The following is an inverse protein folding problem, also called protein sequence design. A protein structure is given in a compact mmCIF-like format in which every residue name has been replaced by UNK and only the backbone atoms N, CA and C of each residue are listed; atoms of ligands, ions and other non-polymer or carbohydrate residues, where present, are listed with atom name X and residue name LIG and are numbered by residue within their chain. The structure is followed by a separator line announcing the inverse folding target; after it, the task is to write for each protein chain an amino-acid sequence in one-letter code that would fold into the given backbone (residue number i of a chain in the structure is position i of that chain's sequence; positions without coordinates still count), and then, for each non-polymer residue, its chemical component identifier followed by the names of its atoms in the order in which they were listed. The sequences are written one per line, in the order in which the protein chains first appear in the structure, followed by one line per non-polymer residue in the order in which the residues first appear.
data_IF_194901276162
#
_entry.id   IF_194901276162
#
_cell.length_a   1.000
_cell.length_b   1.000
_cell.length_c   1.000
_cell.angle_alpha   90.00
_cell.angle_beta   90.00
_cell.angle_gamma   90.00
#
_symmetry.space_group_name_H-M   'P 1'
#
loop_
_entity.id
_entity.type
_entity.pdbx_description
1 polymer ?
#
# COMPACT_ATOMS: atom_id res chain seq x y z
N UNK A 1 -15.55 -24.66 8.71
CA UNK A 1 -15.47 -25.83 7.57
C UNK A 1 -14.12 -25.82 7.41
N UNK A 2 -13.69 -26.48 6.31
CA UNK A 2 -12.44 -26.54 6.29
C UNK A 2 -11.69 -25.21 5.58
N UNK A 3 -9.86 -25.11 5.46
CA UNK A 3 -9.35 -24.42 4.52
C UNK A 3 -9.78 -24.72 3.32
N UNK A 4 -9.67 -26.20 2.79
CA UNK A 4 -10.57 -26.37 1.89
C UNK A 4 -11.72 -25.42 0.94
N UNK A 5 -12.02 -24.51 1.55
CA UNK A 5 -12.75 -23.79 0.94
C UNK A 5 -12.27 -22.66 0.18
N UNK A 6 -10.94 -22.26 0.81
CA UNK A 6 -10.42 -20.96 0.30
C UNK A 6 -10.04 -20.92 -1.35
N UNK A 7 -9.24 -22.45 -1.62
CA UNK A 7 -8.56 -22.23 -2.88
C UNK A 7 -10.04 -22.10 -4.51
N UNK A 8 -10.84 -22.73 -4.03
CA UNK A 8 -11.84 -22.74 -4.98
C UNK A 8 -12.53 -21.34 -4.90
N UNK A 9 -12.82 -20.68 -3.90
CA UNK A 9 -13.56 -19.42 -3.94
C UNK A 9 -12.28 -18.55 -4.75
N UNK A 10 -11.00 -18.14 -4.19
CA UNK A 10 -10.17 -17.30 -5.00
C UNK A 10 -10.04 -17.54 -6.43
N UNK A 11 -9.72 -18.90 -7.07
CA UNK A 11 -10.06 -19.50 -8.34
C UNK A 11 -11.40 -18.89 -8.74
N UNK A 12 -12.70 -18.96 -8.65
CA UNK A 12 -13.96 -18.39 -8.57
C UNK A 12 -13.62 -16.55 -8.46
N UNK A 13 -13.30 -15.97 -7.67
CA UNK A 13 -12.87 -14.47 -7.96
C UNK A 13 -12.20 -14.53 -9.18
N UNK A 14 -10.92 -15.10 -9.41
CA UNK A 14 -10.14 -14.71 -10.72
C UNK A 14 -10.63 -15.16 -12.34
N UNK A 15 -11.81 -15.57 -12.09
CA UNK A 15 -12.41 -16.12 -13.30
C UNK A 15 -13.77 -14.63 -13.25
N UNK A 16 -13.61 -14.26 -12.39
CA UNK A 16 -14.43 -12.79 -12.81
C UNK A 16 -14.67 -12.51 -13.88
N UNK A 17 -15.51 -12.10 -14.81
CA UNK A 17 -15.30 -10.58 -15.86
C UNK A 17 -14.75 -9.48 -15.74
N UNK A 18 -14.32 -8.37 -16.81
CA UNK A 18 -14.47 -7.38 -16.17
C UNK A 18 -16.07 -6.55 -15.89
N UNK A 19 -17.00 -7.06 -16.49
CA UNK A 19 -18.63 -6.35 -16.67
C UNK A 19 -19.21 -6.82 -15.24
N UNK A 20 -18.19 -7.60 -14.41
CA UNK A 20 -18.88 -7.51 -13.20
C UNK A 20 -18.50 -7.14 -12.11
N UNK A 21 -17.19 -6.35 -12.14
CA UNK A 21 -16.47 -5.76 -11.33
C UNK A 21 -16.84 -4.90 -10.31
N UNK A 22 -17.31 -4.91 -9.06
CA UNK A 22 -17.53 -3.26 -8.15
C UNK A 22 -16.85 -2.18 -8.76
N UNK A 23 -18.18 -1.14 -9.09
CA UNK A 23 -17.99 0.18 -9.35
C UNK A 23 -17.09 0.91 -8.08
N UNK A 24 -17.30 0.74 -7.21
CA UNK A 24 -16.66 1.45 -6.01
C UNK A 24 -15.35 0.77 -6.10
N UNK A 25 -15.02 -0.17 -6.40
CA UNK A 25 -13.84 -1.08 -6.14
C UNK A 25 -12.74 -0.91 -7.28
N UNK A 26 -13.32 -0.84 -8.45
CA UNK A 26 -12.83 -0.40 -9.53
C UNK A 26 -12.45 0.95 -9.71
N UNK A 27 -13.23 1.36 -9.29
CA UNK A 27 -12.45 3.11 -9.30
C UNK A 27 -11.29 3.72 -8.24
N UNK A 28 -11.31 2.55 -6.80
CA UNK A 28 -10.16 3.14 -5.53
C UNK A 28 -9.21 1.71 -6.44
N UNK A 29 -9.09 1.64 -7.19
CA UNK A 29 -8.01 0.80 -8.08
C UNK A 29 -7.23 1.61 -9.35
N UNK A 30 -8.15 2.62 -10.00
CA UNK A 30 -7.74 3.76 -11.03
C UNK A 30 -6.85 4.37 -10.24
N UNK A 31 -7.68 5.05 -8.71
CA UNK A 31 -6.84 5.55 -7.81
C UNK A 31 -5.75 5.24 -7.55
N UNK A 32 -5.73 4.36 -7.01
CA UNK A 32 -4.54 3.68 -6.30
C UNK A 32 -3.42 3.34 -7.61
N UNK A 33 -3.78 3.14 -8.86
CA UNK A 33 -2.54 3.44 -10.13
C UNK A 33 -2.24 4.37 -9.93
N UNK A 34 -2.94 5.91 -10.10
CA UNK A 34 -2.15 7.15 -9.53
C UNK A 34 -1.33 6.80 -9.16
N UNK A 35 -1.85 6.90 -7.57
CA UNK A 35 -0.77 6.68 -6.16
C UNK A 35 -0.05 5.71 -6.76
N UNK A 36 0.16 4.81 -6.91
CA UNK A 36 1.49 3.69 -7.31
C UNK A 36 2.55 4.23 -8.48
N UNK A 37 1.99 4.71 -9.77
CA UNK A 37 2.78 5.76 -10.19
C UNK A 37 3.08 6.83 -9.74
N UNK A 38 2.87 7.56 -8.75
CA UNK A 38 3.43 8.94 -8.19
C UNK A 38 4.49 8.47 -7.44
N UNK A 39 4.18 7.18 -6.18
CA UNK A 39 4.91 6.89 -5.13
C UNK A 39 6.62 6.15 -6.07
N UNK A 40 5.98 5.26 -6.89
CA UNK A 40 6.85 4.91 -7.83
C UNK A 40 7.85 5.69 -8.66
N UNK A 41 7.74 6.84 -9.16
CA UNK A 41 8.67 8.08 -9.72
C UNK A 41 9.02 8.87 -8.20
N UNK A 42 8.82 8.83 -7.40
CA UNK A 42 9.23 9.98 -6.40
C UNK A 42 10.47 8.80 -5.37
N UNK A 43 10.16 7.38 -5.43
CA UNK A 43 11.01 6.53 -4.95
C UNK A 43 12.35 6.35 -5.79
N UNK A 44 12.29 6.73 -7.55
CA UNK A 44 13.09 6.20 -8.37
C UNK A 44 14.67 6.60 -8.19
N UNK A 45 14.75 7.64 -7.22
CA UNK A 45 16.34 8.20 -7.07
C UNK A 45 16.47 7.82 -5.78
N UNK A 46 15.53 7.07 -4.79
CA UNK A 46 16.07 7.08 -3.36
C UNK A 46 17.86 5.56 -3.94
N UNK A 47 18.56 5.49 -3.02
CA UNK A 47 19.55 4.85 -2.79
C UNK A 47 19.37 3.17 -3.11
N UNK A 48 18.07 2.71 -2.91
CA UNK A 48 17.92 1.46 -2.89
C UNK A 48 17.41 1.24 -4.35
N UNK A 49 16.73 2.21 -5.05
CA UNK A 49 16.51 2.48 -6.49
C UNK A 49 17.48 2.04 -7.01
N UNK A 50 18.63 2.93 -7.14
CA UNK A 50 19.64 2.63 -7.86
C UNK A 50 20.32 1.01 -7.79
N UNK A 51 20.36 0.67 -7.02
CA UNK A 51 21.34 -1.18 -5.99
C UNK A 51 20.44 -1.88 -7.19
N UNK A 52 18.79 -1.91 -6.80
CA UNK A 52 18.18 -2.82 -7.10
C UNK A 52 18.47 -2.90 -8.88
N UNK A 53 18.50 -1.34 -9.34
CA UNK A 53 18.08 -1.32 -10.99
C UNK A 53 19.39 -2.05 -11.44
N UNK A 54 20.52 -1.82 -10.85
CA UNK A 54 21.91 -2.26 -11.06
C UNK A 54 21.63 -3.76 -11.19
N UNK A 55 21.37 -4.30 -10.21
CA UNK A 55 21.41 -5.77 -9.80
C UNK A 55 20.34 -6.56 -10.91
N UNK A 56 19.11 -6.21 -11.51
CA UNK A 56 18.54 -6.59 -12.50
C UNK A 56 19.10 -6.26 -13.95
N UNK A 57 19.44 -5.23 -14.01
CA UNK A 57 20.49 -5.18 -15.33
C UNK A 57 21.75 -5.83 -15.35
N UNK A 58 22.71 -6.37 -14.25
CA UNK A 58 23.30 -7.56 -14.66
C UNK A 58 22.88 -8.79 -15.19
N UNK A 59 21.81 -9.55 -14.54
CA UNK A 59 21.09 -10.60 -14.82
C UNK A 59 20.54 -10.65 -16.39
N UNK A 60 20.15 -9.24 -17.08
CA UNK A 60 19.95 -9.43 -18.23
C UNK A 60 18.60 -9.86 -18.68
N UNK A 61 19.06 -10.24 -20.20
CA UNK A 61 17.75 -11.13 -20.65
C UNK A 61 16.72 -10.00 -21.33
N UNK A 62 15.74 -10.85 -22.17
CA UNK A 62 14.65 -10.35 -23.18
C UNK A 62 13.90 -8.97 -22.35
N UNK A 63 14.44 -8.14 -23.62
CA UNK A 63 13.38 -6.30 -23.14
C UNK A 63 11.78 -6.63 -23.28
N UNK A 64 11.40 -6.70 -22.12
CA UNK A 64 9.59 -7.31 -22.20
C UNK A 64 8.80 -6.19 -21.45
N UNK A 65 9.29 -5.46 -20.34
CA UNK A 65 8.65 -4.82 -19.38
C UNK A 65 9.95 -3.64 -18.93
N UNK A 66 9.48 -1.97 -18.35
CA UNK A 66 10.05 -1.54 -18.00
C UNK A 66 10.11 -1.07 -16.79
N UNK A 67 11.57 -0.72 -16.35
CA UNK A 67 11.92 -0.52 -15.04
C UNK A 67 12.16 1.23 -15.08
N UNK A 68 11.18 1.04 -13.42
CA UNK A 68 10.76 2.48 -13.15
C UNK A 68 12.24 3.32 -12.93
N UNK A 69 12.22 4.63 -13.37
CA UNK A 69 13.10 5.60 -13.25
C UNK A 69 14.43 5.52 -13.63
N UNK A 70 14.40 4.69 -15.10
CA UNK A 70 15.22 4.26 -16.28
C UNK A 70 14.94 4.05 -17.54
N UNK A 71 15.48 3.91 -18.55
CA UNK A 71 15.27 3.18 -20.17
C UNK A 71 15.52 2.22 -20.11
N UNK A 72 15.63 1.30 -18.99
CA UNK A 72 15.74 -0.50 -19.26
C UNK A 72 14.85 -0.98 -19.27
N UNK A 73 14.74 -2.27 -20.24
CA UNK A 73 13.36 -2.93 -20.26
C UNK A 73 14.04 -4.37 -20.08
N UNK A 74 13.73 -5.10 -19.42
CA UNK A 74 14.11 -6.21 -18.77
C UNK A 74 13.49 -7.80 -18.71
N UNK A 75 13.05 -8.93 -18.42
CA UNK A 75 12.57 -9.72 -18.58
C UNK A 75 11.18 -9.22 -17.31
N UNK A 76 9.67 -9.73 -17.74
CA UNK A 76 8.87 -9.16 -16.85
C UNK A 76 9.06 -9.53 -15.10
N UNK A 77 9.63 -10.68 -15.11
CA UNK A 77 9.81 -10.87 -13.68
C UNK A 77 11.13 -9.88 -13.01
N UNK A 78 12.18 -9.16 -13.60
CA UNK A 78 13.37 -8.52 -13.22
C UNK A 78 12.29 -7.46 -13.09
N UNK A 79 11.54 -6.77 -13.96
CA UNK A 79 11.20 -5.52 -13.99
C UNK A 79 9.98 -5.30 -12.79
N UNK A 80 9.12 -6.57 -12.57
CA UNK A 80 8.57 -6.70 -11.15
C UNK A 80 8.92 -6.54 -10.39
N UNK A 81 10.33 -7.17 -10.24
CA UNK A 81 11.25 -7.35 -8.93
C UNK A 81 11.94 -5.88 -8.49
N UNK A 82 11.98 -5.03 -9.18
CA UNK A 82 12.95 -3.37 -9.39
C UNK A 82 11.88 -2.77 -8.77
N UNK A 83 10.34 -2.66 -9.49
CA UNK A 83 9.34 -1.88 -9.67
C UNK A 83 8.45 -1.75 -8.38
N UNK A 84 8.39 -2.85 -8.06
CA UNK A 84 7.93 -3.03 -6.54
C UNK A 84 8.78 -2.85 -5.44
N UNK A 85 10.19 -3.12 -5.58
CA UNK A 85 11.36 -2.66 -4.51
C UNK A 85 11.10 -1.02 -4.57
N UNK A 86 11.25 -0.31 -5.92
CA UNK A 86 11.18 0.81 -6.26
C UNK A 86 9.85 1.40 -5.69
N UNK A 87 8.85 1.26 -5.48
CA UNK A 87 7.55 1.81 -5.58
C UNK A 87 7.64 1.95 -4.21
N UNK A 88 7.66 0.87 -3.34
CA UNK A 88 7.80 0.63 -1.63
C UNK A 88 8.98 1.82 -1.10
N UNK A 89 9.82 2.35 -2.01
CA UNK A 89 11.27 3.12 -1.06
C UNK A 89 10.65 3.82 0.01
N UNK A 90 9.21 4.90 -0.29
CA UNK A 90 9.43 5.85 0.88
C UNK A 90 8.56 5.36 1.46
N UNK A 91 7.84 4.05 1.91
CA UNK A 91 6.83 3.65 2.41
C UNK A 91 5.62 4.56 2.80
N UNK A 92 5.04 5.45 1.28
CA UNK A 92 4.21 5.97 1.20
C UNK A 92 2.91 5.87 0.33
N UNK A 93 3.03 4.27 -0.07
CA UNK A 93 1.76 3.79 -0.95
C UNK A 93 0.81 3.90 -0.18
N UNK A 94 -0.22 3.13 -0.42
CA UNK A 94 -1.77 2.53 -0.41
C UNK A 94 -1.44 1.51 1.09
N UNK A 95 -2.39 1.14 2.23
CA UNK A 95 -2.42 0.43 2.85
C UNK A 95 -3.72 0.02 2.95
N UNK A 96 -4.20 -1.34 3.46
CA UNK A 96 -5.57 -2.15 4.09
C UNK A 96 -4.99 -2.54 5.55
N UNK A 97 -6.43 -1.91 6.09
CA UNK A 97 -6.68 -2.39 7.84
C UNK A 97 -6.02 -4.12 8.10
N UNK A 98 -7.40 -4.45 6.64
CA UNK A 98 -7.82 -6.29 6.98
C UNK A 98 -6.67 -6.78 6.94
N UNK A 99 -6.34 -6.70 5.48
CA UNK A 99 -5.49 -7.33 4.81
C UNK A 99 -4.54 -7.11 5.88
N UNK A 100 -3.82 -5.88 6.61
CA UNK A 100 -2.55 -5.84 7.41
C UNK A 100 -1.79 -5.89 6.30
N UNK A 101 -1.44 -4.44 5.39
CA UNK A 101 -0.14 -4.80 4.42
C UNK A 101 -0.74 -3.90 3.16
N UNK A 102 0.20 -3.90 2.54
CA UNK A 102 0.25 -2.60 0.94
C UNK A 102 0.25 -3.63 -0.11
N UNK A 103 -1.17 -3.05 -0.69
CA UNK A 103 -1.19 -4.22 -1.77
C UNK A 103 -0.74 -3.38 -2.84
N UNK A 104 -0.88 -2.55 -3.55
CA UNK A 104 -0.37 -1.51 -4.57
C UNK A 104 1.21 -1.62 -4.91
N UNK A 105 1.93 -1.73 -4.38
CA UNK A 105 3.38 -2.08 -4.02
C UNK A 105 3.70 -3.81 -4.81
N UNK A 106 2.94 -4.56 -4.00
CA UNK A 106 2.95 -6.03 -4.37
C UNK A 106 2.58 -6.60 -5.81
N UNK A 107 1.83 -5.99 -6.12
CA UNK A 107 0.46 -6.51 -7.44
C UNK A 107 0.52 -5.70 -8.59
N UNK A 108 0.47 -4.28 -8.14
CA UNK A 108 0.86 -3.60 -10.46
C UNK A 108 2.17 -3.48 -10.62
N UNK A 109 3.34 -3.98 -9.84
CA UNK A 109 4.29 -3.98 -10.72
C UNK A 109 4.34 -5.45 -11.44
N UNK A 110 3.63 -6.57 -11.19
CA UNK A 110 3.59 -7.62 -11.55
C UNK A 110 2.52 -7.54 -12.53
N UNK A 111 1.06 -6.37 -12.35
CA UNK A 111 0.40 -6.86 -13.54
C UNK A 111 0.77 -5.89 -14.88
N UNK A 112 1.53 -4.37 -14.34
CA UNK A 112 2.03 -3.69 -15.26
C UNK A 112 3.03 -4.55 -16.11
N UNK A 113 4.01 -5.36 -15.73
CA UNK A 113 5.23 -6.34 -16.24
C UNK A 113 4.48 -7.29 -17.14
N UNK A 114 3.50 -7.74 -17.00
CA UNK A 114 2.98 -8.95 -17.35
C UNK A 114 2.13 -8.24 -18.57
N UNK A 115 1.20 -7.33 -18.27
CA UNK A 115 0.66 -6.32 -19.24
C UNK A 115 1.53 -6.51 -20.71
N UNK A 116 2.73 -5.28 -20.25
CA UNK A 116 3.92 -4.66 -21.09
C UNK A 116 4.26 -6.65 -21.95
N UNK A 117 4.60 -7.18 -21.08
CA UNK A 117 5.33 -8.68 -21.90
C UNK A 117 3.77 -9.34 -22.94
N UNK A 118 2.73 -8.99 -22.98
CA UNK A 118 1.88 -9.39 -23.73
C UNK A 118 1.12 -8.24 -24.61
N UNK A 119 1.07 -6.87 -24.17
CA UNK A 119 1.04 -5.82 -25.49
C UNK A 119 -0.41 -5.72 -25.10
N UNK A 120 -0.99 -5.90 -24.03
CA UNK A 120 -2.43 -5.54 -23.08
C UNK A 120 -2.12 -3.98 -23.38
N UNK A 121 -3.88 -3.39 -22.85
CA UNK A 121 -4.67 -2.53 -22.18
C UNK A 121 -4.21 -1.49 -21.04
N UNK A 122 -4.63 -0.56 -20.71
CA UNK A 122 -3.85 -0.35 -18.94
C UNK A 122 -5.14 -0.69 -18.52
N UNK A 123 -6.46 -0.93 -19.12
CA UNK A 123 -7.65 -1.39 -18.60
C UNK A 123 -7.40 -2.69 -17.92
N UNK A 124 -6.91 -3.55 -18.74
CA UNK A 124 -6.52 -4.91 -18.32
C UNK A 124 -5.44 -4.64 -17.14
N UNK A 125 -4.71 -3.59 -17.12
CA UNK A 125 -3.71 -3.35 -15.90
C UNK A 125 -4.84 -3.18 -14.54
N UNK A 126 -5.68 -2.72 -14.67
CA UNK A 126 -6.35 -2.26 -13.94
C UNK A 126 -7.61 -3.04 -13.12
N UNK A 127 -8.01 -3.78 -14.33
CA UNK A 127 -8.87 -5.30 -13.99
C UNK A 127 -8.01 -6.53 -13.39
N UNK A 128 -6.60 -6.57 -13.83
CA UNK A 128 -6.13 -7.76 -13.08
C UNK A 128 -5.57 -7.01 -12.05
N UNK A 129 -5.21 -6.36 -11.57
CA UNK A 129 -4.88 -5.14 -10.05
C UNK A 129 -5.93 -5.76 -8.96
N UNK A 130 -7.00 -4.82 -9.72
CA UNK A 130 -8.02 -5.41 -8.85
C UNK A 130 -8.67 -6.76 -8.28
N UNK A 131 -8.43 -7.72 -8.79
CA UNK A 131 -8.98 -8.77 -9.11
C UNK A 131 -8.01 -9.60 -8.04
N UNK A 132 -6.66 -9.35 -8.16
CA UNK A 132 -4.99 -9.29 -7.54
C UNK A 132 -5.43 -8.96 -5.84
N UNK A 133 -5.86 -7.79 -6.12
CA UNK A 133 -5.60 -7.20 -4.48
C UNK A 133 -6.67 -7.50 -3.84
N UNK A 134 -7.84 -7.89 -4.12
CA UNK A 134 -9.22 -8.54 -3.93
C UNK A 134 -8.62 -10.10 -3.02
N UNK A 135 -8.08 -10.66 -4.27
CA UNK A 135 -7.43 -12.11 -3.36
C UNK A 135 -6.39 -11.55 -2.37
N UNK A 136 -5.52 -10.71 -2.51
CA UNK A 136 -4.52 -11.22 -1.25
C UNK A 136 -5.47 -10.40 -0.17
N UNK A 137 -6.49 -9.47 -0.41
CA UNK A 137 -7.60 -9.00 0.63
C UNK A 137 -8.02 -10.63 1.59
N UNK A 138 -8.77 -11.22 0.74
CA UNK A 138 -8.96 -12.00 0.91
C UNK A 138 -8.50 -13.38 1.87
N UNK A 139 -7.38 -13.79 1.56
CA UNK A 139 -6.06 -13.91 2.01
C UNK A 139 -5.64 -13.82 3.43
N UNK A 140 -4.95 -12.52 3.33
CA UNK A 140 -4.76 -11.89 4.46
C UNK A 140 -5.63 -11.69 5.36
N UNK A 141 -6.88 -11.38 5.02
CA UNK A 141 -8.11 -11.79 6.23
C UNK A 141 -8.00 -13.04 6.70
N UNK A 142 -7.91 -14.17 6.33
CA UNK A 142 -8.04 -15.49 6.69
C UNK A 142 -6.66 -16.07 7.23
N UNK A 143 -5.25 -15.05 7.06
CA UNK A 143 -4.10 -15.18 7.67
C UNK A 143 -4.19 -14.47 9.12
N UNK A 144 -4.87 -13.47 8.78
CA UNK A 144 -5.29 -12.76 10.45
C UNK A 144 -4.37 -12.04 10.74
N UNK A 145 -4.45 -11.42 11.89
CA UNK A 145 -3.33 -10.57 13.15
C UNK A 145 -2.31 -11.48 13.35
N UNK A 146 -2.65 -12.78 13.87
CA UNK A 146 -1.42 -13.92 14.43
C UNK A 146 -0.88 -13.86 13.49
N UNK A 147 -0.44 -13.80 12.32
CA UNK A 147 0.52 -13.91 11.06
C UNK A 147 1.44 -12.92 11.25
N UNK A 148 0.57 -11.68 11.19
CA UNK A 148 1.47 -10.31 11.29
C UNK A 148 2.29 -10.54 12.62
N UNK A 149 1.89 -10.73 13.78
CA UNK A 149 2.06 -10.90 15.22
C UNK A 149 3.27 -11.85 15.25
N UNK A 150 3.22 -12.90 14.46
CA UNK A 150 4.50 -13.67 14.21
C UNK A 150 5.62 -13.70 13.75
N UNK A 151 5.24 -12.53 12.75
CA UNK A 151 6.68 -11.79 12.34
C UNK A 151 6.69 -11.76 11.38
N UNK A 152 5.32 -12.13 10.24
CA UNK A 152 5.15 -11.96 8.64
C UNK A 152 4.97 -10.67 8.30
N UNK A 153 5.41 -10.41 7.24
CA UNK A 153 5.06 -8.74 6.35
C UNK A 153 3.70 -9.44 5.26
N UNK A 154 2.53 -8.94 5.44
CA UNK A 154 1.53 -9.61 4.76
C UNK A 154 1.81 -8.92 3.10
N UNK A 155 2.06 -7.51 3.12
CA UNK A 155 2.51 -6.93 2.14
C UNK A 155 3.25 -8.52 1.20
N UNK A 156 4.42 -9.09 1.60
CA UNK A 156 4.94 -10.18 0.53
C UNK A 156 4.04 -11.31 0.56
N UNK A 157 3.50 -11.74 2.05
CA UNK A 157 2.92 -13.33 1.66
C UNK A 157 1.88 -13.39 1.37
N UNK A 158 0.69 -12.62 1.84
CA UNK A 158 -0.48 -12.56 1.08
C UNK A 158 -0.21 -11.87 -0.94
N UNK A 159 0.58 -10.71 -0.56
CA UNK A 159 0.46 -9.92 -1.91
C UNK A 159 1.12 -10.62 -2.59
N UNK A 160 2.07 -11.87 -2.64
CA UNK A 160 2.83 -12.88 -3.80
C UNK A 160 1.48 -13.05 -4.29
N UNK A 161 0.44 -13.88 -3.64
CA UNK A 161 -0.65 -14.35 -4.09
C UNK A 161 -1.61 -14.01 -4.96
N UNK A 162 -1.80 -12.07 -4.78
CA UNK A 162 -2.25 -11.31 -5.82
C UNK A 162 -1.71 -11.10 -6.44
N UNK A 163 0.06 -11.13 -6.13
CA UNK A 163 0.52 -10.80 -7.74
C UNK A 163 0.23 -12.07 -8.77
N UNK A 164 0.44 -12.83 -8.06
CA UNK A 164 0.17 -14.23 -9.40
C UNK A 164 -0.97 -14.38 -10.13
N UNK A 165 -2.65 -13.79 -8.99
CA UNK A 165 -3.39 -14.17 -9.77
C UNK A 165 -3.27 -12.84 -10.85
N UNK A 166 -3.22 -11.33 -10.29
CA UNK A 166 -2.90 -10.28 -11.33
C UNK A 166 -2.26 -11.01 -12.86
N UNK A 167 -1.05 -11.13 -12.54
CA UNK A 167 -0.35 -12.48 -13.62
C UNK A 167 -1.22 -13.41 -14.61
N UNK A 168 -1.74 -14.17 -13.98
CA UNK A 168 -2.65 -15.57 -14.49
C UNK A 168 -3.62 -14.98 -15.04
N UNK A 169 -4.52 -14.07 -14.67
CA UNK A 169 -5.49 -13.21 -15.65
C UNK A 169 -4.70 -12.93 -16.47
N UNK A 170 -3.75 -11.86 -17.05
CA UNK A 170 -3.09 -11.09 -18.07
C UNK A 170 -2.63 -12.41 -19.16
N UNK A 171 -1.95 -13.32 -18.54
CA UNK A 171 -1.45 -14.60 -19.11
C UNK A 171 -2.52 -15.18 -19.64
N UNK A 172 -3.90 -15.08 -19.15
CA UNK A 172 -5.26 -16.02 -19.77
C UNK A 172 -4.41 -17.24 -19.57
N UNK A 173 -4.27 -17.57 -17.98
CA UNK A 173 -4.19 -19.00 -17.48
C UNK A 173 -5.91 -19.46 -17.42
N UNK A 174 -6.33 -21.02 -17.54
CA UNK A 174 -6.65 -21.66 -16.72
C UNK A 174 -6.72 -22.15 -16.15
N UNK A 175 -8.50 -22.14 -15.47
CA UNK A 175 -8.93 -22.22 -13.72
C UNK A 175 -7.39 -23.45 -12.89
N UNK A 176 -7.01 -24.29 -13.82
CA UNK A 176 -6.02 -25.73 -13.49
C UNK A 176 -4.75 -24.99 -13.71
N UNK A 177 -4.27 -24.13 -14.56
CA UNK A 177 -3.40 -23.59 -14.81
C UNK A 177 -3.00 -22.53 -13.64
N UNK A 178 -3.95 -21.53 -13.30
CA UNK A 178 -4.00 -20.34 -12.09
C UNK A 178 -4.13 -21.28 -10.89
N UNK A 179 -4.48 -22.49 -10.58
CA UNK A 179 -4.31 -23.74 -9.20
C UNK A 179 -2.95 -24.08 -9.41
N UNK A 180 -2.42 -24.47 -10.61
CA UNK A 180 -0.71 -24.62 -9.78
C UNK A 180 0.26 -23.39 -10.04
N UNK A 181 -0.56 -22.03 -10.12
CA UNK A 181 0.22 -21.20 -10.03
C UNK A 181 0.34 -20.70 -8.40
N UNK A 182 -0.71 -20.77 -7.94
CA UNK A 182 -1.01 -20.53 -6.63
C UNK A 182 -0.51 -21.57 -5.65
N UNK A 183 -0.30 -22.98 -6.26
CA UNK A 183 0.70 -23.89 -5.62
C UNK A 183 2.13 -23.33 -5.54
N UNK A 184 2.27 -22.63 -6.79
CA UNK A 184 4.18 -22.63 -6.66
C UNK A 184 4.13 -21.35 -6.12
N UNK A 185 3.20 -20.01 -6.07
CA UNK A 185 3.20 -19.45 -5.04
C UNK A 185 3.24 -19.32 -3.67
N UNK A 186 2.66 -20.74 -2.96
CA UNK A 186 2.86 -21.01 -1.84
C UNK A 186 4.47 -21.44 -1.31
N UNK A 187 5.05 -21.55 -1.83
CA UNK A 187 6.40 -21.90 -1.40
C UNK A 187 7.16 -20.74 -1.52
N UNK A 188 7.02 -19.99 -2.47
CA UNK A 188 7.78 -18.31 -2.52
C UNK A 188 7.21 -17.31 -2.02
N UNK A 189 5.97 -16.97 -0.91
CA UNK A 189 5.58 -16.10 -0.67
C UNK A 189 5.94 -16.32 0.67
N UNK A 190 6.72 -15.07 1.18
CA UNK A 190 8.01 -14.96 2.10
C UNK A 190 8.07 -13.91 2.67
N UNK A 191 8.25 -12.93 3.85
CA UNK A 191 9.01 -11.65 3.88
C UNK A 191 8.48 -11.67 5.65
N UNK A 192 9.38 -11.09 5.64
CA UNK A 192 9.88 -10.55 8.01
C UNK A 192 9.82 -9.13 8.03
N UNK A 193 8.70 -8.84 9.10
CA UNK A 193 9.01 -7.72 10.04
C UNK A 193 10.10 -6.93 10.45
N UNK A 194 10.62 -8.20 10.93
CA UNK A 194 12.47 -8.00 10.90
C UNK A 194 13.18 -6.95 9.88
N UNK A 195 12.39 -6.69 8.87
CA UNK A 195 13.30 -5.81 7.98
C UNK A 195 12.73 -4.63 7.94
N UNK A 196 11.95 -4.55 8.79
CA UNK A 196 11.06 -2.89 9.09
C UNK A 196 12.25 -1.92 9.09
N UNK A 197 12.08 -0.66 8.76
CA UNK A 197 13.47 0.24 8.96
C UNK A 197 14.54 -0.18 8.39
N UNK A 198 14.46 -0.88 7.32
CA UNK A 198 15.54 -1.47 6.17
C UNK A 198 15.38 -1.27 4.68
N UNK A 199 16.40 -1.54 3.36
CA UNK A 199 16.05 -1.68 2.32
C UNK A 199 15.53 -2.76 2.35
N UNK A 200 15.37 -4.24 2.92
CA UNK A 200 14.29 -5.57 2.77
C UNK A 200 13.08 -4.96 3.09
N UNK A 201 12.37 -4.17 4.18
CA UNK A 201 11.18 -3.92 3.98
C UNK A 201 10.63 -3.31 2.02
N UNK A 202 11.09 -2.68 1.59
CA UNK A 202 10.21 -2.42 -0.17
C UNK A 202 10.89 -3.46 -0.68
N UNK A 203 12.15 -4.01 -0.78
CA UNK A 203 12.38 -5.40 -1.36
C UNK A 203 11.73 -6.54 -0.96
N UNK A 204 10.88 -6.87 0.23
CA UNK A 204 9.38 -7.68 0.37
C UNK A 204 8.66 -7.44 -0.43
N UNK A 205 8.16 -6.20 -0.66
CA UNK A 205 6.77 -5.90 -2.55
C UNK A 205 7.50 -6.52 -3.44
N UNK A 206 8.79 -5.99 -4.01
CA UNK A 206 9.36 -6.46 -5.04
C UNK A 206 9.49 -8.29 -5.46
N UNK A 207 9.84 -8.73 -4.45
CA UNK A 207 10.15 -10.02 -4.52
C UNK A 207 8.60 -10.62 -4.76
N UNK A 208 7.84 -10.11 -3.94
CA UNK A 208 6.18 -10.46 -4.04
C UNK A 208 5.71 -10.55 -5.69
N UNK A 209 5.74 -9.42 -6.22
CA UNK A 209 5.71 -8.75 -7.29
C UNK A 209 6.68 -10.10 -8.51
N UNK A 210 7.73 -10.53 -8.38
CA UNK A 210 8.50 -11.41 -8.93
C UNK A 210 7.83 -12.49 -8.77
N UNK A 211 7.40 -13.30 -7.51
CA UNK A 211 7.42 -14.48 -7.37
C UNK A 211 5.75 -14.90 -7.95
N UNK A 212 4.88 -13.40 -8.23
CA UNK A 212 3.73 -13.82 -9.29
C UNK A 212 3.95 -13.90 -10.40
N UNK A 213 4.75 -12.89 -11.15
CA UNK A 213 5.40 -13.28 -12.48
C UNK A 213 5.87 -14.92 -12.59
N UNK A 214 7.06 -15.43 -11.66
CA UNK A 214 7.50 -16.74 -11.69
C UNK A 214 6.25 -17.96 -12.20
N UNK A 215 5.50 -17.30 -10.98
CA UNK A 215 5.32 -18.71 -10.57
C UNK A 215 3.93 -18.86 -11.75
N UNK A 216 3.31 -17.79 -12.55
CA UNK A 216 1.86 -17.48 -13.37
C UNK A 216 3.24 -17.91 -14.71
N UNK A 217 4.02 -17.85 -14.96
CA UNK A 217 5.30 -18.01 -16.11
C UNK A 217 5.12 -19.31 -16.51
N UNK A 218 5.33 -19.97 -15.02
CA UNK A 218 5.86 -21.68 -14.82
C UNK A 218 4.74 -22.11 -15.47
N UNK A 219 3.49 -22.30 -14.79
CA UNK A 219 2.48 -22.68 -14.74
C UNK A 219 1.48 -22.35 -16.25
N UNK A 220 2.15 -21.23 -16.72
CA UNK A 220 1.79 -20.90 -18.55
C UNK A 220 2.28 -21.88 -19.08
N UNK A 221 3.81 -22.32 -19.11
CA UNK A 221 4.79 -23.69 -19.43
C UNK A 221 3.49 -25.11 -19.38
N UNK A 222 3.06 -25.05 -18.14
CA UNK A 222 2.60 -26.77 -17.97
C UNK A 222 3.44 -27.15 -16.80
N UNK A 223 3.84 -26.27 -15.81
CA UNK A 223 4.37 -26.49 -14.43
C UNK A 223 3.71 -26.96 -13.42
N UNK A 224 3.63 -27.92 -12.64
CA UNK A 224 2.39 -28.70 -11.86
C UNK A 224 2.82 -28.14 -10.31
N UNK A 225 1.93 -28.10 -9.40
CA UNK A 225 2.49 -28.05 -8.43
C UNK A 225 1.34 -28.76 -7.50
N UNK A 226 1.09 -28.70 -6.06
CA UNK A 226 -0.21 -28.97 -5.15
C UNK A 226 -0.90 -28.43 -5.37
N UNK A 227 -2.31 -28.60 -5.17
CA UNK A 227 -3.61 -28.36 -5.39
C UNK A 227 -3.87 -27.93 -4.14
N UNK A 228 -2.93 -28.45 -3.05
CA UNK A 228 -3.85 -27.90 -1.63
C UNK A 228 -2.56 -26.54 -0.90
N UNK A 229 -2.35 -25.71 -2.24
CA UNK A 229 -1.58 -24.77 -1.52
C UNK A 229 -2.18 -23.96 -0.07
N UNK A 230 -3.64 -24.08 0.01
CA UNK A 230 -3.85 -23.19 1.20
C UNK A 230 -4.61 -24.79 2.30
N UNK A 231 -4.96 -25.38 1.98
CA UNK A 231 -5.78 -26.59 3.07
C UNK A 231 -4.70 -27.88 2.75
N UNK A 232 -4.66 -28.59 4.41
CA UNK A 232 -4.05 -29.77 4.67
C UNK A 232 -3.33 -29.09 6.12
N UNK A 233 -2.36 -30.36 6.38
CA UNK A 233 -1.22 -30.06 7.40
C UNK A 233 -0.11 -29.67 7.48
N UNK A 234 0.26 -29.55 5.54
CA UNK A 234 1.36 -28.72 5.00
C UNK A 234 1.29 -27.93 4.35
N UNK A 235 0.25 -26.84 4.12
CA UNK A 235 -0.06 -26.25 3.90
C UNK A 235 0.23 -25.12 4.10
N UNK A 236 0.22 -24.02 3.32
CA UNK A 236 1.04 -22.28 3.35
C UNK A 236 0.19 -21.99 4.88
N UNK A 237 -1.10 -21.95 4.45
CA UNK A 237 -2.07 -21.47 5.96
C UNK A 237 -1.56 -22.13 7.40
N UNK A 238 -1.28 -23.67 7.50
CA UNK A 238 -0.99 -24.14 8.79
C UNK A 238 0.57 -24.06 8.69
N UNK A 239 1.50 -23.69 7.79
CA UNK A 239 2.76 -23.62 7.93
C UNK A 239 3.26 -21.94 8.56
N UNK A 240 2.18 -20.83 8.20
CA UNK A 240 2.64 -19.54 8.28
C UNK A 240 1.18 -19.09 9.46
N UNK A 241 0.82 -19.46 10.38
CA UNK A 241 -0.35 -19.55 11.35
C UNK A 241 -1.60 -18.94 10.75
N UNK A 242 -1.94 -19.25 9.66
CA UNK A 242 -3.09 -18.94 9.47
C UNK A 242 -4.18 -19.99 10.30
N UNK A 243 -5.02 -18.66 11.12
CA UNK A 243 -5.77 -19.39 11.86
C UNK A 243 -7.24 -20.19 11.41
N UNK A 244 -7.42 -21.05 11.57
CA UNK A 244 -8.69 -22.07 11.43
C UNK A 244 -9.77 -21.14 11.61
N UNK A 245 -9.86 -20.19 12.53
CA UNK A 245 -11.15 -19.79 12.72
C UNK A 245 -11.34 -18.39 11.60
N UNK A 246 -10.35 -18.10 10.68
CA UNK A 246 -10.49 -17.24 9.98
C UNK A 246 -11.30 -17.75 8.22
N UNK A 247 -11.43 -19.16 8.61
CA UNK A 247 -12.25 -19.63 7.35
C UNK A 247 -13.28 -19.74 7.57
N UNK A 248 -14.39 -19.11 8.82
CA UNK A 248 -15.46 -19.14 8.66
C UNK A 248 -16.59 -18.37 8.33
N UNK A 249 -15.98 -17.33 8.03
CA UNK A 249 -16.29 -15.98 7.22
C UNK A 249 -16.10 -16.36 5.48
N UNK A 250 -15.82 -17.32 5.06
CA UNK A 250 -15.78 -17.52 3.35
C UNK A 250 -17.13 -17.21 2.22
N UNK A 251 -17.78 -18.24 3.85
CA UNK A 251 -19.11 -18.57 2.79
C UNK A 251 -19.89 -17.56 2.41
N UNK A 252 -19.52 -16.11 3.65
CA UNK A 252 -20.43 -15.21 3.27
C UNK A 252 -19.97 -14.10 2.51
N UNK A 253 -18.85 -14.36 2.01
CA UNK A 253 -17.80 -13.54 1.23
C UNK A 253 -18.82 -13.40 -0.29
N UNK A 254 -19.51 -11.94 -0.63
CA UNK A 254 -19.60 -11.92 -1.90
C UNK A 254 -18.94 -11.23 -3.02
N UNK A 255 -18.86 -11.68 -3.75
CA UNK A 255 -18.26 -11.24 -5.38
C UNK A 255 -18.64 -9.58 -5.50
N UNK A 256 -19.85 -9.30 -5.34
CA UNK A 256 -20.33 -7.89 -5.36
C UNK A 256 -19.99 -6.73 -4.63
N UNK A 257 -19.40 -6.82 -3.37
CA UNK A 257 -19.16 -6.59 -3.07
C UNK A 257 -17.15 -6.61 -2.57
N UNK A 258 -16.25 -5.73 -2.70
CA UNK A 258 -14.99 -6.48 -2.71
C UNK A 258 -14.26 -5.16 -1.29
N UNK A 259 -13.55 -6.18 -0.71
CA UNK A 259 -12.35 -5.82 0.94
C UNK A 259 -11.57 -4.51 0.10
N UNK A 260 -11.34 -4.66 -0.86
CA UNK A 260 -10.26 -3.63 -2.10
C UNK A 260 -11.10 -2.32 -1.51
N UNK A 261 -12.09 -2.44 -2.00
CA UNK A 261 -12.72 -0.82 -1.83
C UNK A 261 -12.42 -0.10 -0.26
N UNK A 262 -11.88 -0.76 0.38
CA UNK A 262 -11.58 -0.37 2.08
C UNK A 262 -9.93 -0.11 2.07
N UNK A 263 -9.40 0.26 0.56
CA UNK A 263 -8.09 0.66 0.32
C UNK A 263 -7.69 1.52 1.55
N UNK A 264 -6.83 2.16 2.35
CA UNK A 264 -6.34 3.57 2.68
C UNK A 264 -5.54 4.45 2.20
N UNK A 265 -5.43 5.60 1.51
CA UNK A 265 -3.99 6.09 0.92
C UNK A 265 -3.46 6.99 1.65
N UNK A 266 -1.87 7.11 2.23
CA UNK A 266 -1.53 7.84 3.05
C UNK A 266 -1.43 9.59 2.21
N UNK A 267 -1.67 10.04 2.50
CA UNK A 267 -1.62 11.72 2.28
C UNK A 267 -0.71 12.50 2.89
N UNK A 268 0.15 12.05 3.78
CA UNK A 268 0.95 12.43 4.87
C UNK A 268 2.38 11.69 4.20
N UNK A 269 3.37 12.04 4.18
CA UNK A 269 5.01 10.88 4.30
C UNK A 269 5.27 10.62 5.41
N UNK A 270 4.49 10.29 6.45
CA UNK A 270 4.50 9.62 7.84
C UNK A 270 3.90 8.19 7.93
N UNK A 271 4.37 7.86 9.03
CA UNK A 271 3.56 6.27 9.73
C UNK A 271 2.23 6.66 9.68
N UNK A 272 1.43 5.94 8.79
CA UNK A 272 0.13 5.68 8.57
C UNK A 272 -0.74 5.63 9.87
N UNK A 273 -0.23 5.31 11.10
CA UNK A 273 -0.67 5.09 12.44
C UNK A 273 -0.77 6.47 13.15
N UNK A 274 -0.34 8.04 12.34
CA UNK A 274 -0.44 8.96 12.78
C UNK A 274 -1.38 9.89 12.09
N UNK A 275 -1.83 9.28 10.84
CA UNK A 275 -2.78 9.97 9.64
C UNK A 275 -3.87 10.19 10.38
N UNK A 276 -4.52 9.55 11.24
CA UNK A 276 -6.29 9.84 11.79
C UNK A 276 -6.01 10.74 12.74
N UNK A 277 -4.80 11.47 13.80
CA UNK A 277 -4.57 12.66 14.41
C UNK A 277 -4.19 14.09 13.40
N UNK A 278 -3.77 13.42 12.39
CA UNK A 278 -2.99 14.70 11.37
C UNK A 278 -4.75 15.00 10.72
N UNK A 279 -5.46 14.21 10.22
CA UNK A 279 -6.71 14.83 9.90
C UNK A 279 -7.88 15.36 10.65
N UNK A 280 -7.47 14.67 12.03
CA UNK A 280 -8.84 15.15 12.85
C UNK A 280 -7.84 17.18 13.39
N UNK A 281 -6.68 17.10 13.46
CA UNK A 281 -6.08 18.55 13.68
C UNK A 281 -6.14 19.63 12.49
N UNK A 282 -6.37 18.87 11.21
CA UNK A 282 -6.34 19.83 9.82
C UNK A 282 -7.68 20.16 9.69
N UNK A 283 -8.83 18.87 10.41
CA UNK A 283 -10.36 19.85 10.71
C UNK A 283 -10.48 21.05 11.26
N UNK A 284 -10.07 20.37 12.82
CA UNK A 284 -9.86 21.67 13.38
C UNK A 284 -9.52 22.75 13.55
N UNK A 285 -8.57 23.12 12.06
CA UNK A 285 -7.80 24.47 11.89
C UNK A 285 -8.44 24.70 10.57
N UNK A 286 -9.50 23.87 9.75
CA UNK A 286 -9.93 24.81 8.43
C UNK A 286 -10.37 25.74 8.19
N UNK A 287 -11.11 26.15 9.42
CA UNK A 287 -11.83 27.31 9.52
C UNK A 287 -11.17 28.88 9.56
N UNK A 288 -9.52 28.55 10.05
CA UNK A 288 -8.60 29.28 11.24
C UNK A 288 -9.00 30.10 11.95
N UNK A 289 -10.08 29.03 13.06
CA UNK A 289 -9.97 30.00 14.37
C UNK A 289 -8.68 29.22 15.51
N UNK A 290 -7.91 28.22 14.71
CA UNK A 290 -7.07 28.48 15.82
C UNK A 290 -5.80 29.34 15.37
N UNK A 291 -5.30 30.07 16.32
CA UNK A 291 -4.38 30.46 16.28
C UNK A 291 -3.07 29.85 17.03
N UNK A 292 -2.36 29.36 16.74
CA UNK A 292 -0.81 28.48 17.30
C UNK A 292 -0.52 29.33 18.50
N UNK A 293 -0.34 30.49 18.64
CA UNK A 293 0.30 31.17 20.25
C UNK A 293 -1.17 31.48 21.01
N UNK A 294 -2.05 31.18 20.41
CA UNK A 294 -3.79 30.58 22.00
C UNK A 294 -3.57 29.15 21.94
N UNK A 295 -2.85 28.20 21.30
CA UNK A 295 -2.88 26.89 22.23
C UNK A 295 -2.06 27.01 23.19
N UNK A 296 -2.92 26.13 24.46
CA UNK A 296 -2.74 26.14 25.90
C UNK A 296 -2.19 24.49 25.65
N UNK A 297 -3.24 23.35 25.53
CA UNK A 297 -2.87 22.05 25.53
C UNK A 297 -3.42 21.38 24.16
N UNK A 298 -2.79 20.30 23.73
CA UNK A 298 -3.25 19.12 23.08
C UNK A 298 -3.43 17.79 23.57
N UNK A 299 -4.61 17.34 23.38
CA UNK A 299 -4.73 15.88 24.00
C UNK A 299 -4.74 15.04 22.74
N UNK A 300 -4.15 13.95 22.49
CA UNK A 300 -4.52 13.19 21.69
C UNK A 300 -4.61 11.86 22.02
N UNK A 301 -6.00 11.47 21.77
CA UNK A 301 -6.02 9.50 22.11
C UNK A 301 -6.16 8.93 21.13
N UNK A 302 -5.41 7.78 21.08
CA UNK A 302 -5.29 6.92 20.11
C UNK A 302 -5.19 5.21 20.62
N UNK A 303 -5.13 4.25 19.44
CA UNK A 303 -5.52 3.02 20.07
C UNK A 303 -3.55 2.61 21.08
N UNK A 304 -3.83 2.09 22.39
CA UNK A 304 -2.69 1.83 22.49
C UNK A 304 -1.65 1.30 22.00
N UNK A 305 -1.93 0.33 21.15
CA UNK A 305 -0.65 -0.18 20.12
C UNK A 305 0.17 0.81 20.10
N UNK A 306 -0.40 2.33 19.15
CA UNK A 306 0.74 3.14 18.45
C UNK A 306 1.33 3.74 19.12
N UNK A 307 1.70 4.24 20.43
CA UNK A 307 2.52 4.45 21.80
C UNK A 307 3.55 3.43 21.37
N UNK A 308 3.56 2.19 20.75
CA UNK A 308 4.78 1.60 21.08
C UNK A 308 5.44 2.05 19.50
N UNK A 309 4.63 2.54 18.49
CA UNK A 309 5.17 2.79 17.26
C UNK A 309 5.80 4.02 16.98
N UNK A 310 4.83 5.21 16.96
CA UNK A 310 4.53 6.61 16.35
C UNK A 310 4.87 7.56 17.69
N UNK A 311 5.29 7.00 19.21
CA UNK A 311 5.33 8.10 20.35
C UNK A 311 6.97 8.68 20.61
N UNK A 312 7.39 8.60 19.19
CA UNK A 312 8.79 9.58 19.51
C UNK A 312 9.10 10.68 20.08
N UNK A 313 9.67 11.09 21.19
CA UNK A 313 8.80 12.36 21.84
C UNK A 313 10.22 13.12 21.53
N UNK A 314 10.88 13.32 21.45
CA UNK A 314 12.28 13.94 21.08
C UNK A 314 12.98 13.13 20.11
N UNK A 315 12.35 13.54 18.67
CA UNK A 315 13.30 13.11 16.98
C UNK A 315 14.35 13.82 17.02
N UNK A 316 15.62 12.69 16.69
CA UNK A 316 16.85 13.67 16.39
C UNK A 316 17.58 13.66 14.77
N UNK A 317 16.14 12.94 14.02
CA UNK A 317 16.30 12.74 12.46
C UNK A 317 14.71 13.04 11.94
N UNK A 318 14.87 13.61 10.49
CA UNK A 318 13.58 13.63 10.36
C UNK A 318 12.75 12.37 9.88
N UNK A 319 13.64 11.33 9.63
CA UNK A 319 13.29 9.82 9.52
C UNK A 319 12.21 9.60 11.36
N UNK A 320 12.73 10.08 11.83
CA UNK A 320 12.34 9.73 12.89
C UNK A 320 11.24 10.71 13.76
N UNK A 321 11.00 11.95 13.14
CA UNK A 321 9.48 12.92 13.05
C UNK A 321 8.36 12.25 12.37
N UNK A 322 8.58 11.20 11.91
CA UNK A 322 7.86 10.42 10.35
C UNK A 322 6.96 9.59 11.62
N UNK A 323 7.41 8.87 13.04
CA UNK A 323 6.75 8.12 13.89
C UNK A 323 6.91 9.61 15.32
N UNK A 324 6.68 10.79 15.04
CA UNK A 324 6.41 11.68 16.37
C UNK A 324 4.99 11.99 16.72
N UNK A 325 4.78 11.56 17.00
CA UNK A 325 3.08 12.08 17.04
C UNK A 325 3.15 13.53 17.57
N UNK A 326 3.63 14.11 18.43
CA UNK A 326 3.99 15.41 19.36
C UNK A 326 4.52 16.38 18.48
N UNK A 327 5.46 15.85 17.47
CA UNK A 327 5.81 16.94 16.52
C UNK A 327 5.15 17.00 14.91
N UNK A 328 4.57 15.93 14.35
CA UNK A 328 3.53 16.11 13.56
C UNK A 328 2.71 16.99 13.85
N UNK A 329 1.78 16.95 15.21
CA UNK A 329 1.23 17.89 15.47
C UNK A 329 1.53 19.03 15.26
N UNK A 330 2.49 19.24 15.97
CA UNK A 330 3.32 20.49 15.92
C UNK A 330 3.45 21.30 14.17
N UNK A 331 3.79 20.61 13.31
CA UNK A 331 3.67 20.68 12.30
C UNK A 331 2.88 21.06 11.23
N UNK A 332 1.03 20.34 12.19
CA UNK A 332 0.27 20.77 11.36
C UNK A 332 -0.32 21.79 12.12
N UNK A 333 -0.26 22.78 13.27
CA UNK A 333 -0.62 24.03 13.40
C UNK A 333 0.66 25.24 13.32
N UNK A 334 1.72 24.89 12.67
CA UNK A 334 2.42 25.40 11.76
C UNK A 334 2.38 25.59 10.14
N UNK A 335 0.78 24.83 10.02
CA UNK A 335 1.09 25.01 8.91
C UNK A 335 2.04 24.48 7.93
N UNK A 336 2.91 23.52 8.23
CA UNK A 336 3.47 22.81 7.70
C UNK A 336 2.79 21.48 6.34
N UNK A 337 3.52 21.43 5.36
CA UNK A 337 3.10 20.38 4.46
C UNK A 337 3.42 18.76 4.15
N UNK A 338 2.67 18.32 4.76
CA UNK A 338 2.93 17.17 5.88
C UNK A 338 3.18 15.65 4.12
N UNK A 339 2.28 16.07 3.19
CA UNK A 339 2.61 15.41 2.16
C UNK A 339 4.12 15.89 1.09
N UNK A 340 4.33 16.73 1.49
CA UNK A 340 6.19 16.88 1.13
C UNK A 340 6.70 15.70 1.72
N UNK A 341 7.66 15.29 1.08
CA UNK A 341 8.44 14.62 1.49
C UNK A 341 9.84 15.04 2.12
N UNK A 342 9.70 16.31 1.29
CA UNK A 342 11.23 17.34 1.69
C UNK A 342 10.86 18.52 2.82
N UNK A 343 9.51 18.08 3.84
CA UNK A 343 8.90 18.24 4.30
C UNK A 343 9.51 18.21 6.34
N UNK A 344 10.38 16.90 6.03
CA UNK A 344 10.57 15.88 7.11
C UNK A 344 12.27 16.41 7.44
N UNK A 345 13.05 17.32 7.52
CA UNK A 345 14.37 17.46 7.32
C UNK A 345 14.75 17.63 8.86
N UNK A 346 15.64 17.04 9.18
CA UNK A 346 16.78 16.95 10.49
C UNK A 346 16.70 18.35 10.89
N UNK A 347 16.85 19.68 9.99
CA UNK A 347 16.73 20.78 10.94
C UNK A 347 15.55 20.88 11.84
N UNK A 348 14.87 20.40 11.71
CA UNK A 348 13.27 20.54 12.02
C UNK A 348 13.12 20.11 13.95
N UNK A 349 14.20 18.85 13.73
CA UNK A 349 14.48 18.50 15.13
C UNK A 349 15.12 19.38 16.15
N UNK A 350 15.69 20.66 15.77
CA UNK A 350 16.07 21.89 16.04
C UNK A 350 15.31 22.89 16.66
N UNK A 351 14.09 23.08 15.27
CA UNK A 351 14.08 24.19 15.42
C UNK A 351 13.18 24.37 17.06
N UNK A 352 13.26 25.68 17.60
CA UNK A 352 13.07 26.26 18.93
C UNK A 352 11.39 25.76 18.99
N UNK A 353 10.54 26.36 17.86
CA UNK A 353 8.84 26.72 17.89
C UNK A 353 8.66 25.47 18.27
N UNK A 354 8.38 24.83 17.08
CA UNK A 354 8.15 23.51 16.95
C UNK A 354 8.48 22.63 18.15
N UNK A 355 9.98 22.40 19.38
CA UNK A 355 9.85 21.83 20.28
C UNK A 355 9.13 22.28 21.45
N UNK A 356 9.19 23.46 21.26
CA UNK A 356 7.88 24.29 22.46
C UNK A 356 6.60 24.06 21.81
N UNK A 357 5.97 23.85 20.82
CA UNK A 357 4.65 23.55 20.44
C UNK A 357 4.70 22.18 20.62
N UNK A 358 5.39 21.09 20.68
CA UNK A 358 5.49 19.52 20.83
C UNK A 358 5.56 19.25 22.33
N UNK A 359 5.85 20.31 23.54
CA UNK A 359 5.64 19.98 24.38
C UNK A 359 4.20 20.27 24.60
N UNK A 360 3.41 20.70 24.79
CA UNK A 360 2.36 21.10 24.41
C UNK A 360 1.21 19.98 24.35
N UNK A 361 1.54 18.52 23.44
CA UNK A 361 1.10 17.85 23.01
C UNK A 361 1.26 16.79 23.78
N UNK A 362 0.08 15.81 24.38
CA UNK A 362 -0.25 14.95 24.96
C UNK A 362 -0.79 13.59 24.89
N UNK A 363 0.40 12.79 24.46
CA UNK A 363 -0.63 11.04 23.49
C UNK A 363 -1.35 10.42 24.92
N UNK A 364 -2.06 10.00 24.75
CA UNK A 364 -2.97 9.36 25.77
C UNK A 364 -3.68 7.72 24.79
N UNK A 365 -3.01 7.00 25.02
CA UNK A 365 -3.64 5.27 24.60
C UNK A 365 -5.02 5.28 25.56
N UNK A 366 -5.82 4.93 24.62
CA UNK A 366 -7.34 4.72 25.04
C UNK A 366 -8.27 3.18 24.61
N UNK A 367 -8.32 2.23 25.11
CA UNK A 367 -8.40 0.71 24.40
C UNK A 367 -10.07 0.90 23.90
N UNK A 368 -11.49 2.32 23.47
CA UNK A 368 -12.10 2.62 23.13
C UNK A 368 -11.77 3.06 21.55
N UNK A 369 -10.75 3.81 21.53
CA UNK A 369 -10.18 4.34 20.14
C UNK A 369 -9.57 2.98 19.22
N UNK A 370 -10.42 2.71 17.97
CA UNK A 370 -10.22 2.34 16.95
C UNK A 370 -8.59 1.89 16.45
N UNK A 371 -7.80 0.96 15.81
CA UNK A 371 -6.55 1.20 15.24
C UNK A 371 -6.82 2.48 14.17
N UNK A 372 -7.66 2.44 13.48
CA UNK A 372 -7.90 3.60 12.51
C UNK A 372 -7.96 4.69 12.62
N UNK A 373 -8.99 5.14 14.27
CA UNK A 373 -8.78 6.48 14.54
C UNK A 373 -8.01 7.57 15.31
N UNK A 374 -8.26 8.50 15.33
CA UNK A 374 -7.90 9.20 16.61
C UNK A 374 -8.71 9.60 16.95
N UNK A 375 -8.75 11.02 18.70
CA UNK A 375 -9.59 11.46 18.75
C UNK A 375 -8.74 12.78 19.08
N UNK A 376 -9.12 14.02 19.10
CA UNK A 376 -7.98 14.94 19.44
C UNK A 376 -9.09 16.34 20.28
N UNK A 377 -8.33 16.76 21.64
CA UNK A 377 -8.85 18.11 21.96
C UNK A 377 -7.97 18.92 22.22
N UNK A 378 -8.19 20.22 21.83
CA UNK A 378 -7.41 21.39 21.58
C UNK A 378 -7.89 22.41 22.69
N UNK A 379 -6.88 22.93 23.62
CA UNK A 379 -7.71 23.53 24.47
C UNK A 379 -6.80 25.21 24.31
N UNK A 380 -7.42 26.19 24.39
CA UNK A 380 -6.77 27.81 24.39
C UNK A 380 -6.97 28.44 25.27
N UNK A 381 -5.93 29.42 25.30
CA UNK A 381 -5.18 30.10 26.75
C UNK A 381 -6.15 30.72 27.69
N UNK A 382 -7.31 30.70 26.90
CA UNK A 382 -8.55 31.49 27.74
C UNK A 382 -9.30 30.75 27.81
N UNK A 383 -9.57 29.27 27.97
CA UNK A 383 -10.14 28.36 28.45
C UNK A 383 -11.62 27.92 27.90
N UNK A 384 -11.26 28.45 26.42
CA UNK A 384 -12.52 27.35 25.57
C UNK A 384 -11.22 26.26 25.04
N UNK A 385 -12.29 25.26 24.58
CA UNK A 385 -11.94 23.85 24.00
C UNK A 385 -12.11 23.60 22.38
N UNK A 386 -11.74 22.77 21.70
CA UNK A 386 -12.47 22.02 20.63
C UNK A 386 -12.10 20.76 20.26
N UNK A 387 -12.68 19.86 20.00
CA UNK A 387 -12.74 18.61 19.73
C UNK A 387 -12.70 18.18 18.77
N UNK A 388 -12.18 17.01 17.93
CA UNK A 388 -12.13 16.89 16.61
C UNK A 388 -12.42 14.93 17.18
N UNK A 389 -12.28 14.45 16.06
CA UNK A 389 -12.52 12.58 15.43
C UNK A 389 -12.21 12.53 14.45
N UNK A 390 -11.35 11.74 13.89
CA UNK A 390 -11.09 11.19 12.39
C UNK A 390 -10.85 9.53 12.49
N UNK A 391 -11.36 8.81 11.89
CA UNK A 391 -11.35 7.47 11.44
C UNK A 391 -10.86 7.02 10.01
N UNK A 392 -9.74 6.89 9.48
CA UNK A 392 -9.47 6.36 8.09
C UNK A 392 -9.87 5.39 7.47
N UNK A 393 -11.34 4.68 7.76
CA UNK A 393 -12.46 4.05 7.54
C UNK A 393 -13.15 4.06 7.05
N UNK A 394 -13.78 5.10 7.95
CA UNK A 394 -14.73 6.11 6.80
C UNK A 394 -14.60 5.97 5.15
N UNK A 395 -15.81 6.36 4.72
CA UNK A 395 -15.64 6.13 3.26
C UNK A 395 -15.20 7.62 2.96
N UNK A 396 -14.39 7.88 2.16
CA UNK A 396 -14.44 8.94 1.78
C UNK A 396 -15.10 9.58 -0.19
N UNK A 397 -15.40 10.18 -0.39
CA UNK A 397 -15.87 10.74 -1.43
C UNK A 397 -15.05 10.48 -2.51
N UNK A 398 -15.01 9.46 -3.53
CA UNK A 398 -13.87 9.18 -4.59
C UNK A 398 -13.11 10.49 -5.42
N UNK A 399 -13.98 11.71 -5.82
CA UNK A 399 -13.61 12.71 -6.34
C UNK A 399 -12.87 13.94 -5.16
N UNK A 400 -13.30 13.43 -4.13
CA UNK A 400 -12.51 14.44 -3.13
C UNK A 400 -10.92 13.82 -3.18
N UNK A 401 -11.11 12.18 -2.54
CA UNK A 401 -9.90 11.42 -2.64
C UNK A 401 -8.94 11.95 -3.63
N UNK A 402 -9.16 11.81 -4.91
CA UNK A 402 -8.59 12.17 -6.17
C UNK A 402 -7.91 13.45 -6.37
N UNK A 403 -9.11 14.36 -5.70
CA UNK A 403 -7.89 15.69 -5.32
C UNK A 403 -6.89 16.16 -4.57
N UNK A 404 -7.04 14.99 -3.31
CA UNK A 404 -6.18 14.70 -2.60
C UNK A 404 -4.83 13.84 -3.08
N UNK A 405 -5.64 12.87 -3.50
CA UNK A 405 -3.81 12.53 -4.17
C UNK A 405 -3.05 13.10 -5.57
N UNK A 406 -3.72 13.93 -6.58
CA UNK A 406 -3.57 14.89 -7.20
C UNK A 406 -2.87 16.06 -6.40
N UNK A 407 -2.69 16.75 -5.04
CA UNK A 407 -2.15 17.52 -4.43
C UNK A 407 -0.79 16.67 -3.81
N UNK A 408 -1.06 15.30 -3.51
CA UNK A 408 0.21 14.58 -2.89
C UNK A 408 1.13 14.32 -4.01
N UNK A 409 0.35 13.95 -5.47
CA UNK A 409 1.38 14.06 -6.47
C UNK A 409 2.33 15.36 -6.72
N UNK A 410 1.80 16.25 -6.81
CA UNK A 410 2.07 17.94 -7.10
C UNK A 410 3.46 18.05 -6.18
N UNK A 411 3.24 17.74 -5.19
CA UNK A 411 4.61 17.85 -3.86
C UNK A 411 5.28 16.88 -4.27
N UNK A 412 5.25 15.97 -4.60
CA UNK A 412 5.93 14.46 -4.78
C UNK A 412 6.84 15.20 -6.10
N UNK A 413 6.17 14.67 -7.26
CA UNK A 413 6.78 15.01 -9.00
C UNK A 413 6.36 16.07 -9.21
N UNK A 414 5.99 17.36 -8.93
CA UNK A 414 5.89 18.92 -9.62
C UNK A 414 4.49 18.16 -10.21
N UNK A 415 4.24 19.81 -10.48
CA UNK A 415 2.69 20.18 -11.08
C UNK A 415 2.54 19.43 -12.49
N UNK A 416 3.67 19.64 -13.25
CA UNK A 416 3.02 18.78 -14.58
C UNK A 416 2.76 17.91 -14.83
N UNK A 417 3.88 17.02 -14.57
CA UNK A 417 4.31 15.50 -14.16
C UNK A 417 2.90 14.90 -13.60
N UNK A 418 2.72 15.61 -12.57
CA UNK A 418 1.16 15.28 -11.57
C UNK A 418 -0.13 15.29 -12.50
N UNK A 419 0.09 16.21 -13.22
CA UNK A 419 -1.37 16.48 -13.91
C UNK A 419 -1.24 15.63 -15.75
N UNK A 420 -0.10 15.22 -15.97
CA UNK A 420 0.15 14.55 -16.83
C UNK A 420 -0.64 13.21 -16.50
N UNK A 421 0.21 12.24 -15.40
CA UNK A 421 -0.75 11.36 -15.01
C UNK A 421 -1.84 11.13 -14.53
N UNK A 422 -2.02 12.64 -13.65
CA UNK A 422 -3.36 12.45 -13.61
C UNK A 422 -4.78 12.12 -14.64
N UNK A 423 -4.34 13.23 -15.92
CA UNK A 423 -5.41 12.97 -17.40
C UNK A 423 -5.21 11.61 -18.23
N UNK A 424 -4.11 10.95 -17.95
CA UNK A 424 -3.82 9.67 -18.61
C UNK A 424 -4.64 8.75 -17.88
N UNK A 425 -4.39 8.54 -16.17
CA UNK A 425 -4.69 7.36 -15.08
C UNK A 425 -6.67 7.85 -14.70
N UNK A 426 -7.18 8.96 -15.35
CA UNK A 426 -8.48 9.01 -15.96
C UNK A 426 -9.11 8.86 -17.12
N UNK A 427 -8.49 8.81 -17.96
CA UNK A 427 -8.76 8.14 -19.59
C UNK A 427 -8.34 7.02 -20.01
N UNK A 428 -8.22 5.73 -19.26
CA UNK A 428 -7.45 4.33 -19.93
C UNK A 428 -7.61 4.12 -20.63
N UNK A 429 -9.18 4.29 -21.77
CA UNK A 429 -9.09 4.01 -22.91
C UNK A 429 -8.84 4.69 -24.31
N UNK A 430 -7.89 4.95 -25.18
CA UNK A 430 -6.98 3.54 -25.63
C UNK A 430 -5.69 3.39 -25.46
N UNK A 431 -5.28 3.23 -23.54
CA UNK A 431 -4.03 3.51 -23.10
C UNK A 431 -3.75 2.25 -23.37
N UNK A 432 -2.08 1.97 -24.03
CA UNK A 432 -1.49 0.67 -23.54
C UNK A 432 -0.97 0.80 -22.36
N UNK A 433 -0.93 -0.76 -21.71
CA UNK A 433 0.50 -1.10 -20.70
C UNK A 433 1.82 -0.31 -20.88
N UNK A 434 2.45 -0.39 -22.05
CA UNK A 434 3.09 0.22 -22.54
C UNK A 434 2.85 1.56 -22.18
N UNK A 435 2.35 2.71 -23.00
CA UNK A 435 2.12 3.74 -22.41
C UNK A 435 2.30 4.24 -20.64
N UNK A 436 1.65 3.42 -19.94
CA UNK A 436 1.66 3.79 -18.37
C UNK A 436 2.99 3.53 -18.11
N UNK A 437 3.77 2.41 -19.06
CA UNK A 437 4.93 2.39 -18.43
C UNK A 437 5.84 3.46 -18.50
N UNK A 438 5.88 4.06 -19.93
CA UNK A 438 6.53 4.92 -20.82
C UNK A 438 6.42 6.32 -19.53
N UNK A 439 5.39 6.12 -18.83
CA UNK A 439 5.39 7.43 -17.81
C UNK A 439 6.82 7.44 -16.78
N UNK A 440 6.60 5.86 -15.83
CA UNK A 440 7.50 5.40 -15.18
C UNK A 440 8.79 5.75 -15.33
N UNK A 441 9.79 5.93 -16.63
CA UNK A 441 10.86 6.39 -17.47
C UNK A 441 10.91 7.61 -16.56
N UNK A 442 12.74 7.82 -16.13
CA UNK A 442 12.99 9.17 -16.10
C UNK A 442 13.61 9.71 -16.68
#
# INVERSE_FOLDING_TARGET
MSDAALLPHILDLAAIGPDRLPQDARKMAELSLFDWMVVSLAGADQPLAHIIRDFVAAEGGVAKATVTGSKLRLPARAAALANGTISHALDYDDTHFAYIGHPSVAIFPAALAAAEDIGASADDVVDAFLIGAEAACRIGIVLGRDHYDAGFHQTATSGAFGATIAASRLYQLDRAATSAALGLASTRASGLKSQFGTMGKPFNAGAAAANGIEAASLAKRGFTASTDAFAGAQSFLAAHHGVAGGSAAIDDWSFDQFFFAAVSHKLHACCHGTHAMIEALLLLCADGAVAVDDVDEIQVYIAPRWQNVCDIKAPETGLEIKFSYVFLAAMVLRGVNLAAYESYDDSLCHDADLIALAKRVKIIGDDQIADSAAHVDLKHKDGQSRSQSFNLLLPIDPALLGTRLLAKAKALIGDDRANDLWAMTNALEPVLASDLAAKLQG
#
